data_IF_080194365833
#
_entry.id   IF_080194365833
#
_cell.length_a   1.000
_cell.length_b   1.000
_cell.length_c   1.000
_cell.angle_alpha   90.00
_cell.angle_beta   90.00
_cell.angle_gamma   90.00
#
_symmetry.space_group_name_H-M   'P 1'
#
loop_
_entity.id
_entity.type
_entity.pdbx_description
1 polymer ?
#
# COMPACT_ATOMS: atom_id res chain seq x y z
N UNK A 1 -9.20 -1.74 -6.43
CA UNK A 1 -9.99 -1.17 -7.31
C UNK A 1 -9.19 -0.17 -8.19
N UNK A 2 -8.28 0.64 -7.43
CA UNK A 2 -7.37 1.64 -8.31
C UNK A 2 -6.42 1.08 -9.45
N UNK A 3 -5.86 -0.02 -9.04
CA UNK A 3 -4.90 -0.89 -9.53
C UNK A 3 -5.19 -1.37 -11.08
N UNK A 4 -6.51 -2.06 -10.95
CA UNK A 4 -7.27 -2.42 -12.17
C UNK A 4 -7.55 -1.67 -12.55
N UNK A 5 -8.10 -0.54 -12.38
CA UNK A 5 -8.21 0.61 -13.11
C UNK A 5 -7.32 1.31 -13.87
N UNK A 6 -6.30 1.23 -13.26
CA UNK A 6 -5.12 1.67 -14.00
C UNK A 6 -4.79 0.76 -15.29
N UNK A 7 -4.91 -0.31 -14.72
CA UNK A 7 -4.24 -1.55 -15.95
C UNK A 7 -5.06 -1.63 -16.73
N UNK A 8 -6.35 -1.46 -16.41
CA UNK A 8 -7.40 -1.21 -17.70
C UNK A 8 -7.41 -0.46 -18.54
N UNK A 9 -7.02 0.71 -17.59
CA UNK A 9 -6.67 2.34 -18.88
C UNK A 9 -5.31 2.14 -19.38
N UNK A 10 -4.98 1.03 -19.31
CA UNK A 10 -3.24 0.77 -20.38
C UNK A 10 -1.92 1.08 -19.72
N UNK A 11 -1.84 1.01 -18.33
CA UNK A 11 -1.25 2.01 -17.44
C UNK A 11 -0.45 -0.11 -17.13
N UNK A 12 0.40 -0.04 -17.90
CA UNK A 12 1.55 -1.37 -16.59
C UNK A 12 1.45 -0.96 -15.84
N UNK A 13 1.49 -2.48 -15.04
CA UNK A 13 0.89 -2.42 -13.10
C UNK A 13 2.28 -3.86 -13.29
N UNK A 14 3.38 -3.18 -11.74
CA UNK A 14 4.06 -4.65 -11.33
C UNK A 14 3.28 -5.25 -10.60
N UNK A 15 3.55 -6.44 -10.36
CA UNK A 15 3.24 -7.49 -9.74
C UNK A 15 3.86 -8.92 -9.68
N UNK A 16 3.70 -9.80 -8.84
CA UNK A 16 4.45 -10.80 -8.91
C UNK A 16 3.45 -12.08 -9.09
N UNK A 17 2.16 -11.37 -8.63
CA UNK A 17 1.38 -13.07 -9.12
C UNK A 17 1.06 -14.29 -7.89
N UNK A 18 2.36 -13.87 -6.82
CA UNK A 18 1.91 -15.07 -5.89
C UNK A 18 0.80 -14.97 -5.35
N UNK A 19 0.03 -14.19 -5.26
CA UNK A 19 -1.19 -14.42 -4.55
C UNK A 19 -2.71 -14.54 -5.42
N UNK A 20 -2.89 -15.60 -5.58
CA UNK A 20 -3.98 -16.11 -6.34
C UNK A 20 -5.20 -15.28 -5.69
N UNK A 21 -6.12 -15.12 -6.91
CA UNK A 21 -7.38 -14.89 -6.67
C UNK A 21 -8.40 -15.51 -5.59
N UNK A 22 -8.68 -14.74 -4.40
CA UNK A 22 -9.79 -15.40 -3.69
C UNK A 22 -11.14 -14.96 -2.95
N UNK A 23 -11.91 -15.67 -2.28
CA UNK A 23 -12.75 -14.83 -2.43
C UNK A 23 -13.94 -13.50 -1.54
N UNK A 24 -12.32 -13.00 -0.81
CA UNK A 24 -12.70 -11.42 -0.51
C UNK A 24 -11.69 -10.59 -1.81
N UNK A 25 -10.81 -11.13 -2.63
CA UNK A 25 -10.68 -10.26 -3.94
C UNK A 25 -10.40 -11.79 -4.72
N UNK A 26 -11.60 -11.29 -5.95
CA UNK A 26 -11.70 -12.55 -6.94
C UNK A 26 -11.17 -12.34 -8.29
N UNK A 27 -10.71 -10.81 -8.61
CA UNK A 27 -9.87 -10.36 -9.33
C UNK A 27 -7.89 -10.41 -9.13
N UNK A 28 -7.87 -11.13 -7.87
CA UNK A 28 -6.20 -11.38 -7.81
C UNK A 28 -6.10 -10.18 -6.97
N UNK A 29 -3.74 -10.13 -6.50
CA UNK A 29 -4.01 -8.78 -6.00
C UNK A 29 -2.94 -8.53 -7.06
N UNK A 30 -3.14 -7.26 -7.03
CA UNK A 30 -1.78 -6.60 -7.54
C UNK A 30 -0.57 -5.73 -6.47
N UNK A 31 -0.03 -6.98 -6.30
CA UNK A 31 0.91 -6.54 -5.15
C UNK A 31 2.10 -7.07 -5.66
N UNK A 32 3.28 -6.88 -5.20
CA UNK A 32 4.78 -7.60 -5.61
C UNK A 32 5.49 -7.62 -4.00
N UNK A 33 5.46 -8.68 -3.87
CA UNK A 33 6.48 -9.17 -2.28
C UNK A 33 7.41 -8.31 -2.06
N UNK A 34 8.58 -7.92 -3.12
CA UNK A 34 9.83 -6.99 -2.55
C UNK A 34 9.50 -6.02 -2.26
N UNK A 35 8.09 -4.95 -2.55
CA UNK A 35 7.57 -4.00 -2.09
C UNK A 35 7.70 -4.31 -0.26
N UNK A 36 7.31 -4.99 0.54
CA UNK A 36 7.75 -5.33 2.12
C UNK A 36 9.13 -5.25 2.17
N UNK A 37 9.95 -5.57 1.22
CA UNK A 37 11.55 -5.36 1.55
C UNK A 37 12.45 -4.24 1.26
N UNK A 38 11.24 -3.15 1.05
CA UNK A 38 11.89 -1.87 0.99
C UNK A 38 12.76 -1.12 2.13
N UNK A 39 11.93 -1.62 3.17
CA UNK A 39 12.21 -0.83 4.90
C UNK A 39 13.79 -1.80 5.07
N UNK A 40 14.21 -2.80 3.76
CA UNK A 40 15.11 -3.44 4.23
C UNK A 40 16.50 -3.32 3.35
N UNK A 41 16.07 -2.05 2.49
CA UNK A 41 17.16 -1.79 1.50
C UNK A 41 16.95 -2.43 0.20
N UNK A 42 15.90 -3.07 -0.16
CA UNK A 42 16.14 -3.75 -1.43
C UNK A 42 14.89 -3.25 -2.48
N UNK A 43 15.94 -1.33 -2.87
CA UNK A 43 15.62 -0.97 -3.55
C UNK A 43 15.45 -1.11 -5.24
N UNK A 44 16.23 -2.41 -5.70
CA UNK A 44 16.95 -2.31 -7.34
C UNK A 44 15.53 -2.36 -7.64
N UNK A 45 14.83 -3.36 -7.59
CA UNK A 45 13.48 -3.53 -8.72
C UNK A 45 12.41 -2.19 -8.93
N UNK A 46 12.74 -1.43 -7.80
CA UNK A 46 11.63 -0.02 -8.31
C UNK A 46 12.83 0.70 -9.15
N UNK A 47 13.84 0.77 -9.79
CA UNK A 47 14.75 1.15 -11.02
C UNK A 47 14.16 0.16 -12.38
N UNK A 48 13.38 -0.70 -11.77
CA UNK A 48 13.37 -1.35 -13.12
C UNK A 48 11.42 -1.23 -13.69
N UNK A 49 10.79 -0.83 -12.75
CA UNK A 49 9.56 -0.20 -12.73
C UNK A 49 9.01 0.98 -13.28
N UNK A 50 10.02 1.50 -13.78
CA UNK A 50 9.99 2.90 -14.48
C UNK A 50 8.69 2.67 -15.54
N UNK A 51 7.83 3.51 -15.40
CA UNK A 51 6.80 3.81 -16.43
C UNK A 51 6.01 2.83 -16.19
N UNK A 52 5.36 2.29 -15.36
CA UNK A 52 4.65 1.17 -14.66
C UNK A 52 4.22 1.87 -12.95
N UNK A 53 3.01 1.66 -12.92
CA UNK A 53 1.98 1.36 -11.51
C UNK A 53 2.91 0.63 -10.49
N UNK A 54 2.99 1.05 -9.43
CA UNK A 54 3.20 -0.03 -8.41
C UNK A 54 2.47 0.33 -7.43
N UNK A 55 1.86 -0.53 -6.58
CA UNK A 55 1.20 -0.81 -5.15
C UNK A 55 1.95 -1.00 -4.32
N UNK A 56 2.16 0.31 -3.21
CA UNK A 56 2.98 0.47 -2.10
C UNK A 56 1.88 0.93 -0.81
N UNK A 57 2.25 0.68 0.21
CA UNK A 57 1.43 0.89 1.42
C UNK A 57 1.97 2.34 2.17
N UNK A 58 1.80 3.58 2.66
CA UNK A 58 1.85 4.68 3.01
C UNK A 58 3.44 4.69 3.89
N UNK A 59 3.47 3.46 4.60
CA UNK A 59 4.65 3.42 5.56
C UNK A 59 5.58 3.00 4.28
N UNK A 60 5.56 2.39 3.57
CA UNK A 60 6.92 2.01 2.83
C UNK A 60 7.00 3.20 1.72
N UNK A 61 6.23 4.39 1.55
CA UNK A 61 6.71 5.71 0.90
C UNK A 61 8.41 5.99 1.11
N UNK A 62 8.58 6.25 2.43
CA UNK A 62 10.11 6.89 2.77
C UNK A 62 11.31 5.74 2.50
N UNK A 63 11.32 4.68 2.00
CA UNK A 63 12.06 4.52 1.36
C UNK A 63 12.08 3.87 0.55
N UNK A 64 11.25 4.56 -0.54
CA UNK A 64 11.55 4.73 -2.05
C UNK A 64 12.94 5.38 -2.52
N UNK A 65 13.30 5.07 -3.29
CA UNK A 65 14.32 5.59 -3.94
C UNK A 65 14.53 7.47 -4.28
N UNK A 66 14.91 7.71 -3.69
CA UNK A 66 15.13 9.47 -3.58
C UNK A 66 15.41 10.33 -5.25
N UNK A 67 16.20 9.52 -6.02
CA UNK A 67 16.67 9.82 -6.88
C UNK A 67 15.67 9.82 -7.82
N UNK A 68 14.82 9.06 -7.72
CA UNK A 68 14.00 9.08 -9.13
C UNK A 68 12.45 9.75 -8.81
N UNK A 69 11.55 9.75 -9.77
CA UNK A 69 10.55 11.17 -9.91
C UNK A 69 9.57 10.40 -9.72
N UNK A 70 8.33 10.37 -9.00
CA UNK A 70 6.97 9.67 -8.93
C UNK A 70 5.99 10.41 -9.13
N UNK A 71 4.71 10.18 -9.56
CA UNK A 71 3.60 10.51 -9.87
C UNK A 71 2.52 9.24 -9.23
N UNK A 72 2.21 10.35 -7.66
CA UNK A 72 1.84 9.53 -6.76
C UNK A 72 0.09 9.88 -6.78
N UNK A 73 -0.34 8.31 -6.51
CA UNK A 73 -1.79 8.55 -6.90
C UNK A 73 -2.28 8.31 -5.11
N UNK A 74 -2.37 9.30 -4.31
CA UNK A 74 -2.51 8.83 -2.67
C UNK A 74 -4.07 8.42 -2.48
N UNK A 75 -4.46 7.33 -2.12
CA UNK A 75 -5.47 6.67 -1.96
C UNK A 75 -6.10 6.87 -0.59
N UNK A 76 -6.99 7.70 -0.44
CA UNK A 76 -7.58 7.62 1.06
C UNK A 76 -8.97 7.26 1.58
N UNK A 77 -9.37 6.74 2.82
CA UNK A 77 -10.31 6.60 2.97
C UNK A 77 -10.84 6.62 4.62
N UNK A 78 -12.05 6.77 5.17
CA UNK A 78 -12.27 7.56 6.14
C UNK A 78 -12.09 6.30 7.28
N UNK A 79 -10.89 6.53 7.95
CA UNK A 79 -10.50 5.98 9.11
C UNK A 79 -11.06 4.92 10.34
N UNK A 80 -12.20 5.30 10.62
CA UNK A 80 -13.24 4.02 11.18
C UNK A 80 -13.96 2.73 9.89
N UNK A 81 -14.35 3.31 8.52
CA UNK A 81 -14.08 2.04 7.40
C UNK A 81 -12.85 1.31 7.96
N UNK A 82 -11.47 1.55 7.91
CA UNK A 82 -10.41 0.80 8.22
C UNK A 82 -9.97 0.21 9.20
N UNK A 83 -10.29 1.00 10.13
CA UNK A 83 -10.29 -0.01 11.85
C UNK A 83 -11.29 -0.87 11.62
N UNK A 84 -12.50 -1.14 11.16
CA UNK A 84 -13.59 -2.46 11.10
C UNK A 84 -12.91 -3.30 9.95
N UNK A 85 -12.45 -2.87 8.68
CA UNK A 85 -11.58 -3.94 8.17
C UNK A 85 -10.08 -4.64 8.49
N UNK A 86 -9.82 -3.49 8.94
CA UNK A 86 -8.53 -4.68 10.23
C UNK A 86 -8.75 -5.20 10.90
N UNK A 87 -10.06 -5.08 11.79
CA UNK A 87 -10.33 -5.33 12.90
C UNK A 87 -10.62 -7.31 12.24
N UNK A 88 -11.98 -7.13 11.23
CA UNK A 88 -12.09 -8.33 10.74
C UNK A 88 -11.10 -8.84 9.87
N UNK A 89 -10.04 -8.66 8.89
CA UNK A 89 -8.80 -9.09 8.68
C UNK A 89 -8.41 -9.97 9.59
N UNK A 90 -8.05 -9.28 10.94
CA UNK A 90 -7.61 -9.90 11.73
C UNK A 90 -8.52 -11.69 12.74
N UNK A 91 -9.48 -11.00 13.03
CA UNK A 91 -10.38 -12.24 13.25
C UNK A 91 -10.38 -13.20 12.43
N UNK A 92 -10.39 -13.18 11.24
CA UNK A 92 -10.55 -14.33 10.25
C UNK A 92 -8.93 -15.36 10.35
N UNK A 93 -7.83 -14.22 10.49
CA UNK A 93 -6.66 -15.07 10.91
C UNK A 93 -6.46 -16.03 12.48
N UNK A 94 -7.47 -15.56 13.00
CA UNK A 94 -7.13 -15.87 14.65
C UNK A 94 -6.08 -15.17 15.52
N UNK A 95 -5.97 -13.69 14.52
CA UNK A 95 -5.10 -12.79 15.08
C UNK A 95 -5.82 -11.77 15.99
N UNK A 96 -5.30 -11.07 16.65
CA UNK A 96 -5.70 -10.33 17.81
C UNK A 96 -4.74 -9.50 17.55
N UNK A 97 -5.60 -7.57 17.51
CA UNK A 97 -4.44 -6.41 17.71
C UNK A 97 -4.04 -6.66 19.19
N UNK A 98 -2.54 -5.96 18.92
CA UNK A 98 -1.55 -5.80 20.27
C UNK A 98 -2.45 -4.74 20.93
N UNK A 99 -3.11 -3.52 20.40
CA UNK A 99 -2.95 -2.15 20.31
C UNK A 99 -5.13 -2.27 20.44
N UNK A 100 -5.34 -1.05 20.98
CA UNK A 100 -6.77 -0.77 21.68
C UNK A 100 -7.02 0.04 19.85
N UNK A 101 -8.25 0.15 19.51
CA UNK A 101 -8.72 0.44 18.23
C UNK A 101 -8.86 2.11 18.28
N UNK A 102 -8.97 2.97 19.71
CA UNK A 102 -8.65 4.18 19.79
C UNK A 102 -7.32 4.63 19.33
N UNK A 103 -6.13 3.73 20.13
CA UNK A 103 -4.56 3.85 19.85
C UNK A 103 -4.41 4.01 18.62
N UNK A 104 -4.71 2.68 17.74
CA UNK A 104 -4.82 2.56 16.25
C UNK A 104 -5.13 3.89 15.58
N UNK A 105 -6.20 3.86 15.65
CA UNK A 105 -6.80 5.42 15.25
C UNK A 105 -5.92 6.65 15.28
N UNK A 106 -5.25 6.72 16.16
CA UNK A 106 -4.10 8.00 16.51
C UNK A 106 -3.02 7.67 15.91
N UNK A 107 -2.46 6.50 15.73
CA UNK A 107 -1.18 6.23 14.86
C UNK A 107 -1.56 6.50 13.36
N UNK A 108 -2.53 5.85 13.01
CA UNK A 108 -3.10 6.20 11.81
C UNK A 108 -3.05 7.97 11.28
N UNK A 109 -3.23 8.57 12.00
CA UNK A 109 -4.18 10.00 11.95
C UNK A 109 -2.19 10.59 11.71
N UNK A 110 -1.97 9.88 12.44
CA UNK A 110 -0.54 10.45 12.73
C UNK A 110 0.49 10.57 11.18
N UNK A 111 0.54 9.00 11.29
CA UNK A 111 0.81 8.80 9.87
C UNK A 111 0.73 9.60 8.85
N UNK A 112 -0.88 9.75 8.55
CA UNK A 112 -1.28 10.26 7.46
C UNK A 112 -0.79 11.86 7.39
N UNK A 113 -0.96 12.87 8.15
CA UNK A 113 -0.59 13.43 8.36
C UNK A 113 0.49 14.31 8.01
N UNK A 114 1.84 12.92 8.14
CA UNK A 114 3.40 12.76 8.12
C UNK A 114 3.52 12.73 6.63
N UNK A 115 3.00 12.03 6.24
CA UNK A 115 2.73 11.57 4.65
C UNK A 115 2.29 12.42 3.54
N UNK A 116 1.05 12.90 3.99
CA UNK A 116 0.72 13.92 3.33
C UNK A 116 1.29 15.29 3.28
N UNK A 117 2.32 15.56 4.30
CA UNK A 117 3.01 16.38 4.29
C UNK A 117 4.39 16.19 3.13
N UNK A 118 4.87 14.75 3.32
CA UNK A 118 5.84 14.59 2.45
C UNK A 118 5.54 14.46 0.88
N UNK A 119 4.23 14.10 0.77
CA UNK A 119 4.00 13.70 -1.00
C UNK A 119 3.72 15.69 -1.67
N UNK A 120 3.32 16.37 -0.49
CA UNK A 120 2.53 17.51 -1.21
C UNK A 120 3.92 19.15 -1.39
N UNK A 121 5.41 18.46 -0.75
CA UNK A 121 6.52 19.18 -0.71
C UNK A 121 7.50 19.23 -1.44
N UNK A 122 7.14 18.12 -2.50
CA UNK A 122 8.00 18.66 -4.13
C UNK A 122 7.00 18.99 -5.52
#
# INVERSE_FOLDING_TARGET
>A
MMMKMLAQGGVPIVMDGQREADEDNPNGYFEIELSKKLKDGEIRWVYEAQGKAVKVISYLLEYLPGDLTYDIIFMEREIHEVLASQKKMLARRGEVSSISDEEMEAQFRDHLKAVKYSIVVF
#
